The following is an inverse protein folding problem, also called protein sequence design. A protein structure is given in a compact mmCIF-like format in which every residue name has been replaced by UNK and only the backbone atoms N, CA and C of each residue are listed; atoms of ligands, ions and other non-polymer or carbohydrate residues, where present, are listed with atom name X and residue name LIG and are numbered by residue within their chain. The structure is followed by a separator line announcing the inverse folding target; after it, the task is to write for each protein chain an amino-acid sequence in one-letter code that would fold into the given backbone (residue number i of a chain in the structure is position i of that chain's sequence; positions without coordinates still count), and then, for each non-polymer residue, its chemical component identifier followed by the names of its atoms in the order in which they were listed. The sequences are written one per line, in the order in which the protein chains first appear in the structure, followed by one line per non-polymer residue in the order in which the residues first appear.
data_IF_568904991161
#
_entry.id   IF_568904991161
#
_cell.length_a   1.000
_cell.length_b   1.000
_cell.length_c   1.000
_cell.angle_alpha   90.00
_cell.angle_beta   90.00
_cell.angle_gamma   90.00
#
_symmetry.space_group_name_H-M   'P 1'
#
loop_
_entity.id
_entity.type
_entity.pdbx_description
1 polymer ?
#
# COMPACT_ATOMS: atom_id res chain seq x y z
N UNK A 1 -3.80 -22.96 0.45
CA UNK A 1 -2.69 -22.44 -0.70
C UNK A 1 -1.18 -21.91 -0.27
N UNK A 2 0.10 -22.17 -1.30
CA UNK A 2 0.78 -21.51 -0.67
C UNK A 2 1.39 -20.02 -1.39
N UNK A 3 2.25 -19.41 -0.66
CA UNK A 3 2.35 -18.02 -0.80
C UNK A 3 3.13 -18.04 -2.81
N UNK A 4 3.82 -18.83 -2.67
CA UNK A 4 4.29 -18.94 -4.09
C UNK A 4 3.29 -19.04 -5.17
N UNK A 5 2.60 -19.93 -4.62
CA UNK A 5 1.48 -20.31 -5.97
C UNK A 5 0.48 -19.18 -5.97
N UNK A 6 0.19 -18.15 -5.29
CA UNK A 6 -0.36 -16.69 -5.24
C UNK A 6 0.31 -15.85 -5.88
N UNK A 7 1.70 -15.84 -6.00
CA UNK A 7 2.43 -15.13 -6.55
C UNK A 7 2.28 -15.14 -7.82
N UNK A 8 2.53 -16.54 -8.36
CA UNK A 8 1.96 -16.86 -10.23
C UNK A 8 0.55 -16.15 -10.46
N UNK A 9 -0.17 -16.78 -9.80
CA UNK A 9 -1.73 -15.97 -9.78
C UNK A 9 -2.02 -14.74 -9.76
N UNK A 10 -1.05 -13.56 -8.74
CA UNK A 10 -1.03 -12.09 -8.97
C UNK A 10 -0.35 -12.04 -10.10
N UNK A 11 0.62 -12.90 -11.13
CA UNK A 11 1.33 -12.73 -12.54
C UNK A 11 0.54 -12.84 -13.49
N UNK A 12 0.08 -13.62 -13.64
CA UNK A 12 -1.34 -13.92 -14.13
C UNK A 12 -2.60 -12.33 -14.49
N UNK A 13 -2.82 -12.21 -12.87
CA UNK A 13 -3.41 -11.17 -12.82
C UNK A 13 -3.15 -9.59 -13.29
N UNK A 14 -1.87 -9.59 -13.13
CA UNK A 14 -0.97 -8.31 -13.26
C UNK A 14 -1.00 -7.96 -15.02
N UNK A 15 -0.42 -9.39 -15.67
CA UNK A 15 -0.31 -9.29 -16.95
C UNK A 15 -1.69 -8.85 -17.55
N UNK A 16 -3.07 -9.27 -17.02
CA UNK A 16 -4.39 -8.74 -17.62
C UNK A 16 -4.60 -7.28 -17.73
N UNK A 17 -4.69 -6.88 -16.38
CA UNK A 17 -4.52 -6.00 -16.19
C UNK A 17 -3.67 -5.08 -16.96
N UNK A 18 -2.66 -5.22 -17.72
CA UNK A 18 -2.07 -4.30 -18.90
C UNK A 18 -2.37 -4.50 -19.80
N UNK A 19 -3.19 -5.02 -20.12
CA UNK A 19 -3.74 -5.51 -21.61
C UNK A 19 -5.24 -4.34 -21.48
N UNK A 20 -5.66 -4.14 -20.53
CA UNK A 20 -6.94 -3.50 -20.54
C UNK A 20 -6.27 -1.68 -20.54
N UNK A 21 -5.06 -1.67 -20.72
CA UNK A 21 -4.00 -0.10 -20.69
C UNK A 21 -4.24 0.05 -22.35
N UNK A 22 -3.98 -1.31 -22.75
CA UNK A 22 -4.15 -1.16 -24.60
C UNK A 22 -4.73 -1.55 -25.50
N UNK A 23 -5.84 -2.29 -24.75
CA UNK A 23 -6.89 -2.65 -25.74
C UNK A 23 -8.33 -2.75 -25.23
N UNK A 24 -8.98 -2.12 -25.92
CA UNK A 24 -10.62 -1.58 -25.63
C UNK A 24 -11.50 -3.30 -25.79
N UNK A 25 -11.06 -4.13 -26.99
CA UNK A 25 -11.60 -5.34 -26.64
C UNK A 25 -10.53 -6.60 -27.29
N UNK A 26 -10.63 -7.51 -26.73
CA UNK A 26 -9.62 -8.24 -27.23
C UNK A 26 -10.10 -9.70 -26.96
N UNK A 27 -9.68 -10.54 -28.06
CA UNK A 27 -10.17 -12.17 -27.96
C UNK A 27 -9.61 -12.81 -27.06
N UNK A 28 -10.57 -13.76 -26.69
CA UNK A 28 -10.70 -14.66 -25.37
C UNK A 28 -8.78 -15.96 -25.62
N UNK A 29 -8.75 -15.76 -27.04
CA UNK A 29 -7.65 -16.56 -27.60
C UNK A 29 -6.65 -15.99 -27.66
N UNK A 30 -6.38 -14.65 -28.05
CA UNK A 30 -5.34 -13.54 -27.97
C UNK A 30 -5.01 -13.14 -26.57
N UNK A 31 -5.80 -13.12 -25.83
CA UNK A 31 -5.66 -13.21 -24.13
C UNK A 31 -4.95 -14.10 -23.58
N UNK A 32 -5.23 -15.50 -23.76
CA UNK A 32 -4.57 -16.54 -23.39
C UNK A 32 -3.33 -16.55 -24.19
N UNK A 33 -2.79 -16.73 -25.26
CA UNK A 33 -1.98 -16.35 -26.13
C UNK A 33 -0.50 -15.34 -25.40
N UNK A 34 -1.50 -14.12 -25.25
CA UNK A 34 -0.62 -13.01 -24.46
C UNK A 34 -0.03 -13.19 -22.72
N UNK A 35 -0.99 -13.78 -22.29
CA UNK A 35 -1.02 -13.67 -20.76
C UNK A 35 -0.15 -15.86 -20.68
N UNK A 36 0.26 -16.21 -21.63
CA UNK A 36 0.44 -17.88 -21.50
C UNK A 36 -0.67 -18.42 -20.55
N UNK A 37 -1.12 -18.41 -21.00
CA UNK A 37 -2.59 -18.99 -20.10
C UNK A 37 -3.23 -20.60 -21.14
N UNK A 38 -3.11 -22.03 -20.58
CA UNK A 38 -3.59 -22.93 -20.98
C UNK A 38 -4.55 -23.00 -22.56
N UNK A 39 -5.27 -22.06 -22.61
CA UNK A 39 -6.68 -21.71 -23.16
C UNK A 39 -7.28 -20.81 -22.98
N UNK A 40 -8.83 -20.30 -23.72
CA UNK A 40 -9.09 -19.33 -23.63
C UNK A 40 -10.35 -19.06 -22.54
N UNK A 41 -10.66 -20.71 -22.37
CA UNK A 41 -11.49 -20.85 -21.08
C UNK A 41 -11.04 -20.97 -19.76
N UNK A 42 -9.59 -20.97 -20.07
CA UNK A 42 -8.74 -20.46 -18.14
C UNK A 42 -8.82 -18.91 -18.56
N UNK A 43 -8.93 -18.39 -19.72
CA UNK A 43 -8.70 -16.60 -19.98
C UNK A 43 -9.57 -16.22 -19.40
N UNK A 44 -11.13 -16.64 -19.89
CA UNK A 44 -12.54 -16.68 -19.47
C UNK A 44 -12.94 -16.30 -17.99
N UNK A 45 -12.31 -17.89 -17.29
CA UNK A 45 -12.31 -17.92 -15.73
C UNK A 45 -11.68 -17.01 -14.90
N UNK A 46 -10.46 -16.69 -15.14
CA UNK A 46 -9.69 -15.55 -14.60
C UNK A 46 -10.15 -13.87 -14.87
N UNK A 47 -11.11 -14.06 -16.25
CA UNK A 47 -11.41 -12.32 -16.23
C UNK A 47 -12.71 -12.47 -15.55
N UNK A 48 -13.79 -13.35 -15.23
CA UNK A 48 -14.69 -13.33 -14.99
C UNK A 48 -14.29 -13.09 -13.12
N UNK A 49 -13.57 -13.66 -12.64
CA UNK A 49 -12.84 -13.90 -11.04
C UNK A 49 -12.53 -12.76 -10.35
N UNK A 50 -11.38 -12.00 -11.50
CA UNK A 50 -11.02 -10.07 -11.54
C UNK A 50 -11.84 -9.30 -11.96
N UNK A 51 -13.40 -9.63 -12.97
CA UNK A 51 -14.14 -8.70 -12.43
C UNK A 51 -15.06 -9.14 -11.42
N UNK A 52 -15.52 -10.11 -10.85
CA UNK A 52 -15.95 -10.26 -9.57
C UNK A 52 -15.35 -9.77 -8.34
N UNK A 53 -13.95 -10.01 -8.45
CA UNK A 53 -13.06 -9.53 -6.89
C UNK A 53 -12.66 -7.95 -7.34
N UNK A 54 -13.48 -7.09 -8.22
CA UNK A 54 -13.63 -5.63 -8.31
C UNK A 54 -12.05 -5.15 -9.25
N UNK A 55 -11.02 -6.35 -9.36
CA UNK A 55 -9.94 -6.00 -9.62
C UNK A 55 -9.72 -4.90 -11.57
N UNK A 56 -10.73 -5.37 -12.61
CA UNK A 56 -11.03 -4.86 -13.45
C UNK A 56 -12.30 -4.62 -13.97
N UNK A 57 -12.49 -3.73 -14.65
CA UNK A 57 -14.09 -3.68 -15.53
C UNK A 57 -13.86 -3.87 -16.62
N UNK A 58 -14.79 -5.14 -17.01
CA UNK A 58 -15.11 -5.64 -18.10
C UNK A 58 -16.06 -6.20 -18.23
N UNK A 59 -16.91 -6.83 -19.55
CA UNK A 59 -17.43 -7.87 -20.16
C UNK A 59 -17.29 -8.84 -21.32
N UNK A 60 -17.70 -9.88 -20.82
CA UNK A 60 -17.24 -11.00 -21.72
C UNK A 60 -18.37 -11.10 -22.38
N UNK A 61 -18.20 -11.40 -24.22
CA UNK A 61 -19.41 -11.91 -24.56
C UNK A 61 -19.07 -12.98 -25.51
N UNK A 62 -19.94 -14.20 -24.31
CA UNK A 62 -19.32 -15.48 -25.03
C UNK A 62 -19.81 -16.20 -26.61
N UNK A 63 -20.19 -15.09 -27.08
CA UNK A 63 -20.84 -15.46 -28.84
C UNK A 63 -20.03 -15.41 -29.45
N UNK A 64 -19.03 -13.85 -28.99
CA UNK A 64 -17.95 -13.60 -30.05
C UNK A 64 -16.82 -13.72 -29.66
N UNK A 65 -16.33 -14.74 -28.46
CA UNK A 65 -15.69 -15.14 -27.83
C UNK A 65 -14.18 -13.75 -27.33
N UNK A 66 -14.84 -12.58 -27.14
CA UNK A 66 -14.38 -11.45 -26.93
C UNK A 66 -14.94 -10.59 -25.52
N UNK A 67 -13.69 -9.86 -24.67
CA UNK A 67 -13.62 -9.23 -24.32
C UNK A 67 -13.60 -7.65 -24.14
N UNK A 68 -14.18 -7.24 -23.65
CA UNK A 68 -13.91 -5.80 -23.83
C UNK A 68 -14.15 -5.20 -22.34
N UNK A 69 -13.01 -4.29 -22.57
CA UNK A 69 -12.64 -3.54 -21.17
C UNK A 69 -13.17 -2.28 -21.01
N UNK A 70 -13.18 -2.03 -19.72
CA UNK A 70 -14.21 -0.43 -19.61
C UNK A 70 -13.04 0.14 -18.50
N UNK A 71 -13.34 1.35 -18.12
CA UNK A 71 -12.53 1.89 -17.48
C UNK A 71 -13.53 1.68 -15.87
N UNK A 72 -12.97 2.63 -15.17
CA UNK A 72 -13.56 2.44 -13.84
C UNK A 72 -14.80 2.90 -14.05
N UNK A 73 -16.10 2.68 -13.00
CA UNK A 73 -17.11 3.34 -13.41
C UNK A 73 -17.11 3.84 -11.97
N UNK A 74 -16.14 4.09 -10.98
CA UNK A 74 -16.57 5.36 -10.41
C UNK A 74 -16.54 6.78 -10.54
N UNK A 75 -17.02 7.84 -10.27
CA UNK A 75 -17.31 8.79 -10.65
C UNK A 75 -17.51 9.76 -9.15
N UNK A 76 -16.91 9.30 -8.50
CA UNK A 76 -16.56 10.39 -6.75
C UNK A 76 -18.03 11.38 -6.62
N UNK A 77 -18.98 11.01 -7.26
CA UNK A 77 -20.16 11.88 -6.73
C UNK A 77 -21.02 11.59 -5.98
N UNK A 78 -20.76 10.00 -5.65
CA UNK A 78 -21.46 9.30 -4.78
C UNK A 78 -21.68 10.00 -3.03
N UNK A 79 -22.83 10.19 -2.34
CA UNK A 79 -22.63 10.08 -0.64
C UNK A 79 -21.59 9.46 -0.16
N UNK A 80 -21.62 8.26 -0.71
CA UNK A 80 -21.02 7.28 -0.08
C UNK A 80 -19.29 6.95 -0.45
N UNK A 81 -18.80 7.69 -1.50
CA UNK A 81 -16.99 8.21 -1.49
C UNK A 81 -17.01 9.61 -0.32
N UNK A 82 -17.77 10.49 -0.41
CA UNK A 82 -17.71 11.83 0.65
C UNK A 82 -17.98 11.21 1.93
N UNK A 83 -18.62 10.49 2.32
CA UNK A 83 -18.19 9.29 3.62
C UNK A 83 -17.40 8.56 4.14
N UNK A 84 -16.35 7.93 2.77
CA UNK A 84 -15.58 7.49 2.63
C UNK A 84 -13.80 8.41 3.11
N UNK A 85 -14.19 9.71 2.40
CA UNK A 85 -13.43 10.63 2.34
C UNK A 85 -13.27 11.20 3.74
N UNK A 86 -14.00 11.44 4.17
CA UNK A 86 -14.19 11.79 5.65
C UNK A 86 -14.15 10.70 6.63
N UNK A 87 -13.82 9.55 6.80
CA UNK A 87 -13.90 8.70 7.45
C UNK A 87 -12.31 8.59 7.00
N UNK A 88 -11.52 8.62 6.01
CA UNK A 88 -9.98 8.58 5.83
C UNK A 88 -9.45 9.98 6.50
N UNK A 89 -10.34 10.95 6.63
CA UNK A 89 -10.07 12.57 6.71
C UNK A 89 -9.68 12.00 8.38
N UNK A 90 -10.68 11.59 9.17
CA UNK A 90 -10.94 11.67 10.78
C UNK A 90 -9.41 10.59 11.20
N UNK A 91 -9.20 9.54 10.12
CA UNK A 91 -7.77 8.87 10.62
C UNK A 91 -6.80 9.17 10.84
N UNK A 92 -6.69 10.67 9.53
CA UNK A 92 -5.44 11.50 9.33
C UNK A 92 -5.63 12.69 10.81
N UNK A 93 -6.69 13.09 11.29
CA UNK A 93 -6.58 13.96 11.94
C UNK A 93 -6.30 13.37 13.31
N UNK A 94 -7.23 11.88 13.88
CA UNK A 94 -6.39 11.24 14.96
C UNK A 94 -4.81 10.73 15.14
N UNK A 95 -4.37 10.16 13.54
CA UNK A 95 -2.74 10.26 13.91
C UNK A 95 -1.75 11.57 13.66
N UNK A 96 -2.55 12.21 13.76
CA UNK A 96 -1.82 14.03 13.61
C UNK A 96 -1.87 14.20 15.24
N UNK A 97 -2.80 14.05 16.10
CA UNK A 97 -3.26 14.00 17.51
C UNK A 97 -2.21 13.36 18.39
N UNK A 98 -1.74 11.84 17.70
CA UNK A 98 -1.15 10.90 18.61
C UNK A 98 0.28 11.65 17.87
N UNK A 99 0.66 11.67 16.72
CA UNK A 99 2.39 12.68 16.82
C UNK A 99 2.33 14.05 17.17
N UNK A 100 1.28 14.72 17.55
CA UNK A 100 1.29 15.88 18.42
C UNK A 100 1.69 15.29 20.14
N UNK A 101 0.69 14.47 20.66
CA UNK A 101 1.41 13.77 21.98
C UNK A 101 2.64 13.42 22.14
N UNK A 102 3.36 12.52 20.65
CA UNK A 102 4.34 12.01 20.92
C UNK A 102 5.54 13.23 21.03
N UNK A 103 5.00 13.96 19.91
CA UNK A 103 6.17 15.13 20.04
C UNK A 103 6.54 15.68 21.18
N UNK A 104 4.43 16.31 22.10
CA UNK A 104 5.04 16.78 23.39
C UNK A 104 5.99 16.31 24.34
N UNK A 105 5.55 14.55 24.03
CA UNK A 105 6.42 13.61 24.86
C UNK A 105 7.93 14.07 25.03
N UNK A 106 8.39 13.93 23.83
CA UNK A 106 9.99 14.01 23.74
C UNK A 106 10.27 15.61 24.20
N UNK A 107 9.64 16.50 23.51
CA UNK A 107 9.86 17.63 23.94
C UNK A 107 10.24 18.18 25.37
N UNK A 108 8.89 17.20 26.40
CA UNK A 108 9.29 17.37 28.02
C UNK A 108 10.13 16.33 28.14
N UNK A 109 10.79 15.62 27.55
CA UNK A 109 11.85 14.45 28.16
C UNK A 109 12.79 15.22 28.63
N UNK A 110 13.33 14.67 29.74
CA UNK A 110 14.15 15.16 30.66
C UNK A 110 16.18 15.27 30.28
N UNK A 111 16.04 13.80 29.61
CA UNK A 111 17.60 13.89 28.55
C UNK A 111 17.22 14.25 27.17
N UNK A 112 16.49 14.65 26.98
CA UNK A 112 15.89 14.99 25.54
C UNK A 112 16.71 17.17 25.78
N UNK A 113 16.21 17.39 27.18
CA UNK A 113 15.82 18.96 26.93
C UNK A 113 17.29 18.97 27.77
N UNK A 114 17.84 17.88 28.48
CA UNK A 114 19.37 18.57 28.74
C UNK A 114 20.77 18.31 27.70
N UNK A 115 20.10 17.75 26.78
CA UNK A 115 21.01 17.64 25.90
C UNK A 115 20.46 18.89 24.78
N UNK A 116 20.00 19.07 24.31
CA UNK A 116 19.35 20.56 23.61
C UNK A 116 19.34 21.43 24.48
N UNK A 117 19.45 21.66 25.85
CA UNK A 117 19.82 22.78 26.78
C UNK A 117 21.83 23.05 26.92
N UNK A 118 22.17 22.22 26.06
CA UNK A 118 23.64 22.20 26.49
C UNK A 118 24.46 21.93 27.86
N UNK A 119 23.59 21.21 28.90
CA UNK A 119 23.70 21.15 30.00
C UNK A 119 24.35 20.06 30.49
N UNK A 120 25.41 19.27 29.52
CA UNK A 120 26.16 18.27 28.87
C UNK A 120 27.81 18.34 28.56
N UNK A 121 28.70 19.56 28.88
CA UNK A 121 29.92 19.51 28.37
C UNK A 121 30.76 19.74 30.03
N UNK A 122 30.31 19.65 30.91
CA UNK A 122 31.25 20.02 31.78
C UNK A 122 31.67 19.05 33.40
N UNK A 123 31.04 17.53 33.01
CA UNK A 123 31.29 16.57 34.12
C UNK A 123 32.49 15.39 33.59
N UNK A 124 33.18 15.68 32.89
CA UNK A 124 33.97 14.70 32.98
C UNK A 124 35.49 15.20 33.20
N UNK A 125 36.00 16.63 33.97
CA UNK A 125 36.64 17.10 34.62
C UNK A 125 36.44 17.22 35.42
N UNK A 126 37.13 16.06 36.91
CA UNK A 126 37.78 16.62 37.92
C UNK A 126 37.12 16.06 39.06
N UNK A 127 37.64 14.58 39.62
CA UNK A 127 37.97 14.21 40.66
C UNK A 127 39.33 12.97 40.70
N UNK A 128 40.27 13.60 40.16
CA UNK A 128 41.54 12.62 40.55
C UNK A 128 43.09 13.26 40.97
N UNK A 129 43.14 13.84 41.86
CA UNK A 129 43.89 14.32 42.51
C UNK A 129 43.84 14.83 44.22
N UNK A 130 44.67 13.72 44.91
CA UNK A 130 45.62 14.59 45.83
C UNK A 130 45.01 13.92 47.65
N UNK A 131 45.37 13.35 48.14
CA UNK A 131 45.61 12.77 49.55
C UNK A 131 47.23 11.41 49.28
N UNK A 132 48.03 10.85 49.60
CA UNK A 132 49.04 12.16 50.23
C UNK A 132 49.14 12.23 51.73
N UNK A 133 49.91 10.80 52.35
CA UNK A 133 50.65 10.70 53.21
C UNK A 133 51.21 9.64 53.53
N UNK A 134 52.07 9.28 53.88
CA UNK A 134 53.21 9.32 55.09
C UNK A 134 52.57 9.08 56.23
N UNK A 135 53.89 8.08 56.15
CA UNK A 135 55.51 7.92 56.85
C UNK A 135 56.15 6.63 56.19
#
# INVERSE_FOLDING_TARGET
MGLVKQCIISLYKKNIQRLTKTFLTLSLADMAGRVQLPGPAEAEKYVLRMIEDGEIFATINQKDGMVEFHDNPEKYNSAHMLLQLNTEMQKCIALDEKLQDMDHTITVNSQYVQKSCGLHEEELSGSSSIKGQGY
#
